data_IF_263759521205
#
_entry.id   IF_263759521205
#
_cell.length_a   1.000
_cell.length_b   1.000
_cell.length_c   1.000
_cell.angle_alpha   90.00
_cell.angle_beta   90.00
_cell.angle_gamma   90.00
#
_symmetry.space_group_name_H-M   'P 1'
#
loop_
_entity.id
_entity.type
_entity.pdbx_description
1 polymer ?
#
# COMPACT_ATOMS: atom_id res chain seq x y z
N UNK A 1 23.42 21.03 15.64
CA UNK A 1 23.08 20.17 14.00
C UNK A 1 22.90 18.48 14.44
N UNK A 2 22.46 18.03 14.38
CA UNK A 2 22.02 16.94 15.19
C UNK A 2 22.27 15.88 13.89
N UNK A 3 23.54 15.21 13.47
CA UNK A 3 23.46 14.64 12.45
C UNK A 3 23.16 12.64 13.13
N UNK A 4 21.77 12.30 12.07
CA UNK A 4 21.43 10.94 12.71
C UNK A 4 21.58 10.56 10.86
N UNK A 5 22.17 9.06 11.24
CA UNK A 5 22.38 8.30 10.05
C UNK A 5 21.03 7.64 9.86
N UNK A 6 20.93 7.02 8.96
CA UNK A 6 19.88 5.41 8.58
C UNK A 6 20.51 4.79 7.79
N UNK A 7 19.85 3.26 8.20
CA UNK A 7 20.47 2.49 6.58
C UNK A 7 19.53 1.08 6.76
N UNK A 8 18.91 1.68 5.57
CA UNK A 8 17.71 0.44 5.68
C UNK A 8 18.22 -0.82 4.50
N UNK A 9 17.94 -1.69 5.09
CA UNK A 9 18.20 -3.20 4.35
C UNK A 9 17.18 -3.53 3.94
N UNK A 10 16.56 -4.14 2.81
CA UNK A 10 15.68 -4.92 2.00
C UNK A 10 15.60 -6.11 1.28
N UNK A 11 15.15 -7.21 1.35
CA UNK A 11 15.60 -8.84 1.18
C UNK A 11 14.14 -9.71 0.99
N UNK A 12 14.01 -9.92 -0.18
CA UNK A 12 12.86 -11.13 -0.38
C UNK A 12 13.58 -12.36 -0.83
N UNK A 13 13.05 -13.45 -0.53
CA UNK A 13 13.03 -14.75 -0.66
C UNK A 13 12.80 -15.42 -2.58
N UNK A 14 13.04 -16.45 -3.36
CA UNK A 14 13.60 -17.50 -3.24
C UNK A 14 14.60 -18.22 -3.87
N UNK A 15 14.82 -19.72 -3.37
CA UNK A 15 16.19 -20.49 -4.48
C UNK A 15 15.61 -20.87 -6.46
N UNK A 16 16.64 -21.20 -6.92
CA UNK A 16 17.89 -22.35 -7.11
C UNK A 16 18.51 -21.74 -7.97
N UNK A 17 20.14 -22.27 -8.20
CA UNK A 17 21.51 -22.80 -8.31
C UNK A 17 21.86 -21.72 -9.52
N UNK A 18 23.34 -21.14 -9.67
CA UNK A 18 24.72 -21.29 -9.73
C UNK A 18 24.73 -19.81 -10.85
N UNK A 19 25.86 -19.37 -10.62
CA UNK A 19 26.78 -18.86 -11.71
C UNK A 19 26.95 -17.24 -11.70
N UNK A 20 27.60 -16.82 -11.20
CA UNK A 20 28.07 -15.42 -11.40
C UNK A 20 28.64 -14.60 -12.11
N UNK A 21 28.74 -13.56 -13.17
CA UNK A 21 29.22 -12.16 -13.30
C UNK A 21 28.99 -11.51 -14.70
N UNK A 22 28.62 -10.09 -14.00
CA UNK A 22 28.48 -9.09 -15.20
C UNK A 22 29.25 -9.01 -15.79
N UNK A 23 29.54 -9.48 -17.34
CA UNK A 23 29.72 -9.06 -18.61
C UNK A 23 29.66 -10.22 -19.46
N UNK A 24 28.76 -9.90 -20.74
CA UNK A 24 28.77 -11.06 -21.86
C UNK A 24 27.53 -11.96 -21.61
N UNK A 25 26.84 -12.27 -22.94
CA UNK A 25 25.48 -12.28 -23.20
C UNK A 25 25.91 -14.11 -23.12
N UNK A 26 24.65 -14.64 -22.29
CA UNK A 26 24.46 -15.86 -22.28
C UNK A 26 22.90 -16.23 -22.99
N UNK A 27 22.97 -16.73 -23.74
CA UNK A 27 21.54 -17.19 -24.76
C UNK A 27 20.99 -17.91 -23.52
N UNK A 28 19.55 -18.25 -23.56
CA UNK A 28 18.41 -18.53 -22.55
C UNK A 28 18.39 -18.21 -21.51
N UNK A 29 17.16 -17.94 -21.13
CA UNK A 29 16.42 -17.09 -20.30
C UNK A 29 15.72 -17.47 -20.22
N UNK A 30 14.81 -19.06 -19.67
CA UNK A 30 13.53 -18.99 -19.04
C UNK A 30 12.96 -19.30 -17.86
N UNK A 31 14.32 -18.38 -17.15
CA UNK A 31 13.63 -17.92 -15.60
C UNK A 31 13.49 -16.99 -15.54
N UNK A 32 11.79 -16.51 -15.95
CA UNK A 32 11.25 -15.25 -15.44
C UNK A 32 10.97 -15.25 -14.16
N UNK A 33 11.77 -14.27 -13.33
CA UNK A 33 11.84 -13.86 -12.11
C UNK A 33 10.14 -13.19 -11.96
N UNK A 34 8.77 -13.59 -11.14
CA UNK A 34 7.88 -12.94 -11.12
C UNK A 34 8.06 -11.85 -10.54
N UNK A 35 7.88 -10.84 -11.73
CA UNK A 35 7.93 -8.90 -10.99
C UNK A 35 6.29 -8.48 -10.78
N UNK A 36 5.45 -9.28 -10.60
CA UNK A 36 4.29 -9.45 -10.70
C UNK A 36 3.67 -8.82 -8.95
N UNK A 37 5.19 -9.37 -7.80
CA UNK A 37 4.57 -8.66 -6.90
C UNK A 37 5.31 -7.24 -6.28
N UNK A 38 6.39 -6.94 -7.14
CA UNK A 38 7.00 -5.59 -7.05
C UNK A 38 5.83 -3.87 -7.77
N UNK A 39 4.93 -4.12 -8.59
CA UNK A 39 4.57 -3.95 -9.01
C UNK A 39 4.03 -2.88 -8.30
N UNK A 40 4.30 -1.93 -8.49
CA UNK A 40 3.96 -0.74 -7.73
C UNK A 40 2.36 0.16 -8.45
N UNK A 41 1.37 -0.16 -7.83
CA UNK A 41 0.33 0.27 -8.39
C UNK A 41 0.51 1.62 -9.48
N UNK A 42 0.70 2.27 -9.02
CA UNK A 42 0.96 3.62 -9.82
C UNK A 42 1.98 4.27 -10.80
N UNK A 43 2.67 3.23 -11.10
CA UNK A 43 3.61 3.24 -12.26
C UNK A 43 3.25 2.47 -13.16
N UNK A 44 2.03 1.66 -13.21
CA UNK A 44 1.22 0.91 -14.17
C UNK A 44 -0.31 1.71 -15.36
N UNK A 45 -0.29 2.91 -14.73
CA UNK A 45 -1.28 3.65 -15.09
C UNK A 45 -1.21 4.75 -16.04
N UNK A 46 -1.59 5.10 -16.91
CA UNK A 46 -1.22 6.11 -17.98
C UNK A 46 -1.74 7.26 -16.85
N UNK A 47 -1.46 8.58 -17.47
CA UNK A 47 -1.81 10.10 -16.39
C UNK A 47 -3.62 10.14 -17.10
N UNK A 48 -4.05 9.67 -18.24
CA UNK A 48 -5.61 9.31 -18.37
C UNK A 48 -6.16 8.34 -18.50
N UNK A 49 -7.40 8.15 -18.55
CA UNK A 49 -8.05 7.09 -19.06
C UNK A 49 -7.98 6.81 -20.89
N UNK A 50 -8.31 6.03 -21.36
CA UNK A 50 -8.24 5.41 -22.71
C UNK A 50 -9.28 6.67 -23.71
N UNK A 51 -10.50 7.29 -22.70
CA UNK A 51 -11.45 7.84 -22.89
C UNK A 51 -11.01 9.67 -22.94
N UNK A 52 -9.74 9.83 -22.46
CA UNK A 52 -9.29 11.13 -21.86
C UNK A 52 -9.66 11.54 -21.03
N UNK A 53 -9.78 10.70 -19.77
CA UNK A 53 -10.26 11.36 -18.41
C UNK A 53 -9.42 11.56 -17.33
N UNK A 54 -8.73 12.40 -16.61
CA UNK A 54 -7.45 12.71 -16.30
C UNK A 54 -7.44 11.90 -14.85
N UNK A 55 -6.37 11.02 -14.50
CA UNK A 55 -6.48 10.43 -13.20
C UNK A 55 -6.03 11.13 -12.29
N UNK A 56 -6.72 10.89 -11.17
CA UNK A 56 -6.15 11.93 -9.90
C UNK A 56 -5.62 10.61 -9.59
N UNK A 57 -4.55 10.67 -8.51
CA UNK A 57 -3.77 9.93 -7.70
C UNK A 57 -3.60 8.37 -8.19
N UNK A 58 -3.47 8.99 -9.62
CA UNK A 58 -2.97 7.58 -10.55
C UNK A 58 -3.75 6.79 -10.97
N UNK A 59 -4.67 6.41 -10.60
CA UNK A 59 -6.35 5.31 -10.46
C UNK A 59 -6.98 5.96 -10.40
N UNK A 60 -7.51 7.17 -9.96
CA UNK A 60 -8.98 7.67 -9.47
C UNK A 60 -9.32 8.72 -10.86
N UNK A 61 -10.77 7.96 -11.46
CA UNK A 61 -11.56 9.12 -12.15
C UNK A 61 -12.34 9.83 -11.63
N UNK A 62 -12.24 11.49 -11.92
CA UNK A 62 -13.29 12.35 -10.92
C UNK A 62 -14.30 12.41 -11.69
N UNK A 63 -15.99 12.19 -11.38
CA UNK A 63 -16.84 12.63 -11.77
C UNK A 63 -17.15 13.48 -12.87
N UNK A 64 -17.50 13.71 -14.03
CA UNK A 64 -17.91 15.13 -14.78
C UNK A 64 -18.40 15.95 -13.96
N UNK A 65 -17.94 17.19 -13.73
CA UNK A 65 -18.68 18.46 -13.30
C UNK A 65 -19.91 18.84 -13.83
N UNK A 66 -20.82 19.27 -13.24
CA UNK A 66 -22.03 19.87 -13.86
C UNK A 66 -22.02 21.14 -14.03
N UNK A 67 -22.53 21.79 -15.16
CA UNK A 67 -22.17 23.20 -15.79
C UNK A 67 -22.50 23.95 -14.47
N UNK A 68 -23.27 23.94 -13.27
CA UNK A 68 -23.97 24.46 -12.48
C UNK A 68 -22.03 24.35 -11.81
N UNK A 69 -21.73 23.08 -11.30
CA UNK A 69 -20.31 22.77 -10.42
C UNK A 69 -19.43 23.66 -11.41
N UNK A 70 -19.48 23.44 -12.74
CA UNK A 70 -18.47 24.98 -12.98
C UNK A 70 -18.46 25.83 -13.22
N UNK A 71 -19.61 26.44 -12.76
CA UNK A 71 -19.85 27.88 -12.56
C UNK A 71 -19.44 28.59 -11.38
N UNK A 72 -18.99 27.76 -10.11
CA UNK A 72 -18.58 27.66 -8.61
C UNK A 72 -17.16 27.97 -9.03
N UNK A 73 -16.68 27.17 -9.75
CA UNK A 73 -14.66 26.94 -9.78
C UNK A 73 -14.39 28.17 -9.29
N UNK A 74 -14.00 28.75 -8.27
CA UNK A 74 -13.19 29.67 -7.66
C UNK A 74 -11.97 28.84 -6.64
N UNK A 75 -10.76 28.58 -6.66
CA UNK A 75 -9.87 28.09 -6.02
C UNK A 75 -9.74 27.14 -5.35
N UNK A 76 -11.28 27.31 -4.47
CA UNK A 76 -11.47 26.85 -3.11
C UNK A 76 -12.29 25.30 -3.72
N UNK A 77 -13.19 25.45 -4.53
CA UNK A 77 -13.38 23.89 -4.99
C UNK A 77 -13.03 22.75 -5.15
N UNK A 78 -11.74 22.85 -5.56
CA UNK A 78 -10.47 21.78 -5.38
C UNK A 78 -10.14 21.32 -4.04
N UNK A 79 -10.76 22.38 -3.15
CA UNK A 79 -10.38 22.13 -1.36
C UNK A 79 -11.65 20.88 -1.25
N UNK A 80 -12.83 20.74 -1.53
CA UNK A 80 -13.55 19.74 -1.15
C UNK A 80 -13.95 18.29 -1.71
N UNK A 81 -12.94 17.86 -2.26
CA UNK A 81 -12.53 16.73 -2.61
C UNK A 81 -12.71 15.84 -1.45
N UNK A 82 -12.71 15.75 -0.21
CA UNK A 82 -12.61 14.76 1.37
C UNK A 82 -13.90 15.21 1.94
N UNK A 83 -15.03 15.80 1.51
CA UNK A 83 -15.86 15.59 2.19
C UNK A 83 -17.12 14.15 1.56
N UNK A 84 -16.57 13.25 1.88
CA UNK A 84 -17.46 11.91 1.16
C UNK A 84 -19.42 12.54 2.10
N UNK A 85 -20.11 12.89 1.21
CA UNK A 85 -21.37 13.11 1.10
C UNK A 85 -21.64 11.43 1.29
N UNK A 86 -22.89 11.35 2.02
CA UNK A 86 -23.25 10.25 2.28
C UNK A 86 -23.86 9.43 1.22
N UNK A 87 -24.55 10.42 0.11
CA UNK A 87 -25.20 9.88 -0.96
C UNK A 87 -24.13 9.02 -2.04
N UNK A 88 -22.70 9.47 -1.37
CA UNK A 88 -22.07 8.54 -2.66
C UNK A 88 -21.54 6.94 -1.81
N UNK A 89 -22.04 6.89 -1.16
CA UNK A 89 -22.13 5.39 -0.54
C UNK A 89 -23.53 4.82 -1.46
N UNK A 90 -23.06 3.51 -1.48
CA UNK A 90 -23.48 2.13 -1.87
C UNK A 90 -24.95 1.93 -0.72
N UNK A 91 -26.70 2.50 -1.10
CA UNK A 91 -27.21 2.24 -0.39
C UNK A 91 -27.87 0.78 0.70
N UNK A 92 -27.60 0.95 1.83
CA UNK A 92 -27.65 -0.61 3.28
C UNK A 92 -25.89 -1.55 2.76
N UNK A 93 -25.11 -0.60 1.91
CA UNK A 93 -23.87 -1.34 2.15
C UNK A 93 -23.94 -2.34 0.64
N UNK A 94 -25.27 -2.20 -0.17
CA UNK A 94 -25.98 -3.07 -1.43
C UNK A 94 -24.72 -2.61 -2.36
N UNK A 95 -23.60 -3.65 -2.94
CA UNK A 95 -22.88 -3.12 -4.55
C UNK A 95 -23.21 -4.08 -5.43
N UNK A 96 -24.48 -3.80 -6.36
CA UNK A 96 -24.61 -4.16 -7.72
C UNK A 96 -23.25 -4.27 -8.49
N UNK A 97 -23.28 -5.47 -9.32
CA UNK A 97 -22.15 -4.87 -10.57
C UNK A 97 -22.40 -5.87 -11.39
N UNK A 98 -21.77 -6.21 -12.50
CA UNK A 98 -22.07 -7.04 -14.15
C UNK A 98 -20.73 -6.87 -14.41
N UNK A 99 -20.30 -7.85 -15.78
CA UNK A 99 -19.12 -7.80 -16.15
C UNK A 99 -19.28 -7.61 -17.56
N UNK A 100 -17.79 -6.47 -18.20
CA UNK A 100 -18.51 -6.21 -19.53
C UNK A 100 -17.71 -7.76 -20.29
N UNK A 101 -18.26 -7.54 -21.59
CA UNK A 101 -17.68 -8.84 -22.11
C UNK A 101 -16.51 -8.85 -22.89
N UNK A 102 -15.90 -8.41 -22.11
CA UNK A 102 -14.35 -8.36 -22.11
C UNK A 102 -13.05 -9.00 -21.11
N UNK A 103 -14.36 -9.11 -19.42
CA UNK A 103 -13.61 -9.90 -18.83
C UNK A 103 -13.77 -11.36 -18.69
N UNK A 104 -12.66 -12.06 -19.56
CA UNK A 104 -12.46 -13.70 -19.06
C UNK A 104 -13.10 -14.32 -17.67
N UNK A 105 -13.21 -15.79 -17.89
CA UNK A 105 -13.86 -16.63 -16.77
C UNK A 105 -12.64 -16.55 -15.54
N UNK A 106 -11.60 -16.25 -15.72
CA UNK A 106 -10.48 -16.31 -14.66
C UNK A 106 -9.89 -15.27 -14.02
N UNK A 107 -10.33 -13.88 -14.70
CA UNK A 107 -10.60 -13.05 -14.12
C UNK A 107 -11.78 -12.57 -13.54
N UNK A 108 -13.09 -13.11 -13.78
CA UNK A 108 -13.91 -13.04 -12.90
C UNK A 108 -14.30 -13.76 -11.75
N UNK A 109 -13.35 -14.86 -11.65
CA UNK A 109 -12.95 -15.59 -10.34
C UNK A 109 -12.41 -14.52 -9.37
N UNK A 110 -11.08 -14.00 -9.72
CA UNK A 110 -10.43 -13.23 -9.09
C UNK A 110 -11.10 -12.02 -8.65
N UNK A 111 -12.20 -11.34 -9.32
CA UNK A 111 -12.95 -10.23 -8.76
C UNK A 111 -13.71 -10.40 -7.53
N UNK A 112 -14.44 -11.92 -7.78
CA UNK A 112 -15.20 -12.74 -6.68
C UNK A 112 -14.60 -12.67 -5.59
N UNK A 113 -12.77 -12.99 -5.72
CA UNK A 113 -11.64 -12.91 -5.01
C UNK A 113 -11.64 -12.15 -4.14
N UNK A 114 -11.65 -10.97 -4.82
CA UNK A 114 -11.45 -9.55 -4.03
C UNK A 114 -13.13 -9.03 -3.34
N UNK A 115 -13.71 -9.51 -4.01
CA UNK A 115 -15.38 -8.80 -3.33
C UNK A 115 -15.43 -10.12 -1.92
N UNK A 116 -14.93 -11.28 -1.71
CA UNK A 116 -15.09 -12.16 -0.78
C UNK A 116 -14.35 -11.49 0.87
N UNK A 117 -12.80 -10.86 0.10
CA UNK A 117 -11.92 -9.81 1.25
C UNK A 117 -12.99 -8.87 1.93
N UNK A 118 -13.90 -8.17 1.15
CA UNK A 118 -14.42 -6.95 1.79
C UNK A 118 -16.02 -7.70 2.47
N UNK A 119 -16.79 -8.76 1.48
CA UNK A 119 -17.52 -9.24 2.25
C UNK A 119 -17.25 -9.58 4.02
N UNK A 120 -16.23 -10.10 3.68
CA UNK A 120 -16.10 -11.74 5.26
C UNK A 120 -15.89 -10.57 6.58
N UNK A 121 -15.17 -9.42 6.11
CA UNK A 121 -14.88 -8.41 6.91
C UNK A 121 -15.99 -7.42 7.25
N UNK A 122 -16.86 -7.07 6.36
CA UNK A 122 -18.01 -5.99 6.19
C UNK A 122 -19.44 -5.90 6.49
N UNK A 123 -20.27 -5.48 6.41
CA UNK A 123 -21.42 -5.42 6.30
C UNK A 123 -21.72 -5.23 4.56
N UNK A 124 -20.56 -4.93 3.86
CA UNK A 124 -21.06 -5.06 2.36
C UNK A 124 -21.42 -6.76 1.95
N UNK A 125 -22.24 -6.15 0.69
CA UNK A 125 -22.72 -7.39 0.17
C UNK A 125 -22.88 -7.25 -1.64
N UNK A 126 -21.87 -7.62 -2.28
CA UNK A 126 -21.80 -7.61 -4.13
C UNK A 126 -22.73 -8.35 -4.37
N UNK A 127 -23.53 -8.02 -5.30
CA UNK A 127 -24.42 -9.14 -6.07
C UNK A 127 -24.50 -8.42 -7.38
N UNK A 128 -24.03 -9.70 -8.12
CA UNK A 128 -24.35 -9.74 -9.88
C UNK A 128 -25.85 -9.74 -10.01
N UNK A 129 -25.89 -8.41 -11.36
CA UNK A 129 -27.27 -7.85 -11.65
C UNK A 129 -27.04 -7.46 -13.05
N UNK A 130 -28.34 -7.43 -13.36
CA UNK A 130 -28.43 -6.40 -15.05
C UNK A 130 -29.33 -5.44 -14.98
N UNK A 131 -30.21 -5.72 -14.01
CA UNK A 131 -31.60 -4.74 -13.62
C UNK A 131 -31.26 -3.69 -12.83
N UNK A 132 -30.03 -4.04 -11.83
CA UNK A 132 -29.91 -2.59 -11.27
C UNK A 132 -29.53 -1.43 -12.03
N UNK A 133 -30.42 0.11 -11.66
CA UNK A 133 -29.76 1.55 -12.06
C UNK A 133 -28.31 2.16 -12.14
N UNK A 134 -28.14 1.27 -11.16
CA UNK A 134 -26.54 2.24 -11.12
C UNK A 134 -25.48 0.82 -9.87
N UNK A 135 -24.46 0.15 -10.71
CA UNK A 135 -23.75 -0.74 -10.91
C UNK A 135 -22.32 -0.64 -10.89
N UNK A 136 -21.68 -1.29 -10.74
CA UNK A 136 -20.37 -1.40 -11.01
C UNK A 136 -19.84 -2.03 -12.36
N UNK A 137 -19.15 -1.72 -13.44
CA UNK A 137 -18.83 -2.17 -14.08
C UNK A 137 -17.89 -2.83 -14.50
N UNK A 138 -16.81 -3.82 -14.37
CA UNK A 138 -15.55 -4.97 -14.33
C UNK A 138 -15.68 -4.42 -15.70
N UNK A 139 -14.25 -4.07 -16.70
CA UNK A 139 -13.90 -3.92 -17.39
C UNK A 139 -12.57 -4.24 -17.84
N UNK A 140 -11.81 -5.33 -18.51
CA UNK A 140 -10.62 -5.66 -19.19
C UNK A 140 -10.16 -5.26 -20.51
N UNK A 141 -10.68 -4.59 -21.28
CA UNK A 141 -10.29 -3.48 -22.66
C UNK A 141 -9.89 -2.14 -22.20
N UNK A 142 -9.97 -1.68 -21.09
CA UNK A 142 -9.48 -0.55 -21.36
C UNK A 142 -8.10 -0.55 -20.37
N UNK A 143 -7.34 0.63 -20.82
CA UNK A 143 -5.73 0.74 -19.92
C UNK A 143 -5.65 1.27 -18.45
N UNK A 144 -4.92 0.36 -17.96
CA UNK A 144 -4.55 0.83 -16.45
C UNK A 144 -5.52 0.19 -15.36
N UNK A 145 -5.49 -0.06 -14.21
CA UNK A 145 -6.06 0.09 -13.11
C UNK A 145 -6.46 1.49 -12.46
N UNK A 146 -8.09 1.43 -12.47
CA UNK A 146 -8.52 2.44 -12.39
C UNK A 146 -10.06 2.64 -11.52
N UNK A 147 -10.70 3.60 -10.76
CA UNK A 147 -12.04 3.58 -10.31
C UNK A 147 -12.62 5.01 -10.36
N UNK A 148 -13.89 4.75 -10.41
CA UNK A 148 -14.78 6.07 -9.34
C UNK A 148 -14.64 6.08 -8.11
N UNK A 149 -14.74 7.23 -7.00
CA UNK A 149 -14.67 6.96 -5.43
C UNK A 149 -16.37 6.92 -5.09
N UNK A 150 -16.32 5.53 -4.67
CA UNK A 150 -18.02 5.76 -3.95
C UNK A 150 -19.30 5.47 -5.14
N UNK A 151 -20.25 5.54 -4.85
CA UNK A 151 -21.19 5.60 -5.90
C UNK A 151 -21.65 6.88 -6.76
N UNK A 152 -21.92 6.43 -7.99
CA UNK A 152 -21.84 7.56 -8.71
C UNK A 152 -23.24 7.03 -9.45
N UNK A 153 -23.96 8.63 -9.57
CA UNK A 153 -25.29 8.25 -10.22
C UNK A 153 -25.16 8.17 -12.02
N UNK A 154 -25.15 7.05 -12.31
CA UNK A 154 -24.86 6.55 -13.56
C UNK A 154 -25.95 5.56 -14.31
N UNK A 155 -27.21 6.32 -14.18
CA UNK A 155 -28.51 5.51 -14.62
C UNK A 155 -28.15 4.94 -15.95
N UNK A 156 -28.28 3.31 -16.19
CA UNK A 156 -28.39 2.78 -16.61
C UNK A 156 -27.03 2.06 -17.68
N UNK A 157 -25.51 3.23 -17.22
CA UNK A 157 -24.74 3.13 -18.13
C UNK A 157 -23.62 2.17 -16.79
N UNK A 158 -23.52 2.46 -15.86
CA UNK A 158 -23.19 1.83 -14.32
C UNK A 158 -21.61 2.72 -14.53
N UNK A 159 -20.89 2.66 -13.50
CA UNK A 159 -19.74 2.78 -13.19
C UNK A 159 -18.69 2.22 -13.69
N UNK A 160 -17.52 2.38 -14.43
CA UNK A 160 -16.63 1.43 -14.97
C UNK A 160 -15.50 1.53 -13.43
N UNK A 161 -14.93 -0.01 -13.47
CA UNK A 161 -14.27 -0.15 -12.89
C UNK A 161 -13.02 -1.27 -13.61
N UNK A 162 -11.79 -0.56 -14.25
CA UNK A 162 -11.03 -0.88 -14.61
C UNK A 162 -9.74 -1.96 -14.62
N UNK A 163 -9.49 -3.36 -15.11
CA UNK A 163 -8.78 -3.97 -14.56
C UNK A 163 -7.93 -4.40 -15.71
N UNK A 164 -7.35 -3.73 -16.41
CA UNK A 164 -6.81 -3.51 -17.92
C UNK A 164 -5.60 -4.71 -17.15
N UNK A 165 -4.58 -4.65 -18.52
CA UNK A 165 -3.74 -5.83 -18.96
C UNK A 165 -2.44 -5.18 -17.61
N UNK A 166 -2.22 -6.84 -16.36
CA UNK A 166 -1.38 -6.24 -15.19
C UNK A 166 -1.96 -6.18 -14.30
N UNK A 167 -3.90 -5.74 -14.24
CA UNK A 167 -4.21 -5.04 -12.66
C UNK A 167 -5.16 -6.62 -12.12
N UNK A 168 -4.89 -7.54 -12.99
CA UNK A 168 -5.87 -8.93 -12.66
C UNK A 168 -5.51 -9.75 -11.14
N UNK A 169 -4.33 -8.99 -10.46
CA UNK A 169 -4.08 -9.17 -9.57
C UNK A 169 -5.33 -9.18 -8.34
N UNK A 170 -5.08 -10.01 -7.26
CA UNK A 170 -6.56 -9.90 -6.56
C UNK A 170 -5.97 -8.24 -5.26
N UNK A 171 -4.83 -8.14 -5.17
CA UNK A 171 -4.67 -7.25 -4.26
C UNK A 171 -5.03 -5.89 -4.94
N UNK A 172 -4.46 -5.81 -6.49
CA UNK A 172 -5.00 -5.06 -7.26
C UNK A 172 -6.57 -4.51 -7.12
N UNK A 173 -7.45 -5.53 -7.61
CA UNK A 173 -9.10 -5.70 -7.76
C UNK A 173 -9.35 -5.22 -6.30
N UNK A 174 -8.83 -5.65 -5.25
CA UNK A 174 -9.38 -5.37 -3.78
C UNK A 174 -9.39 -3.68 -3.75
N UNK A 175 -7.70 -3.05 -3.76
CA UNK A 175 -7.33 -1.45 -4.03
C UNK A 175 -8.94 -1.07 -4.91
N UNK A 176 -8.83 -1.14 -6.19
CA UNK A 176 -9.79 -0.55 -7.05
C UNK A 176 -11.25 -1.00 -6.19
N UNK A 177 -11.33 -1.79 -5.88
CA UNK A 177 -12.76 -1.93 -5.13
C UNK A 177 -12.90 -1.34 -4.09
N UNK A 178 -11.90 -0.78 -3.33
CA UNK A 178 -11.93 0.13 -2.00
C UNK A 178 -12.14 1.19 -2.36
N UNK A 179 -11.89 1.91 -4.21
CA UNK A 179 -12.31 3.38 -4.12
C UNK A 179 -13.67 2.67 -4.62
N UNK A 180 -14.28 2.32 -5.77
CA UNK A 180 -15.22 2.20 -5.52
C UNK A 180 -16.41 2.35 -4.54
N UNK A 181 -16.23 1.32 -3.67
CA UNK A 181 -16.94 1.82 -2.20
C UNK A 181 -16.41 3.13 -1.38
N UNK A 182 -15.94 3.76 -1.55
CA UNK A 182 -16.03 4.90 -1.69
C UNK A 182 -14.33 5.41 -0.65
N UNK A 183 -13.72 4.84 -0.50
CA UNK A 183 -12.06 5.21 0.00
C UNK A 183 -11.39 5.75 -1.26
N UNK A 184 -10.44 6.67 -0.38
CA UNK A 184 -9.26 7.46 -1.24
C UNK A 184 -7.58 6.77 -0.52
N UNK A 185 -6.88 7.10 -1.16
CA UNK A 185 -5.46 6.74 -0.65
C UNK A 185 -5.16 7.48 0.84
N UNK A 186 -4.85 6.73 1.59
CA UNK A 186 -4.32 6.66 2.88
C UNK A 186 -2.93 7.75 3.06
N UNK A 187 -2.52 7.92 1.99
CA UNK A 187 -1.46 9.17 1.84
C UNK A 187 -2.46 10.50 1.88
N UNK A 188 -3.43 10.44 1.25
CA UNK A 188 -4.32 11.67 0.63
C UNK A 188 -4.87 12.03 2.25
N UNK A 189 -5.11 11.77 2.80
CA UNK A 189 -5.79 11.80 4.42
C UNK A 189 -5.30 13.26 5.16
N UNK A 190 -6.10 14.12 5.41
CA UNK A 190 -5.71 15.20 6.18
C UNK A 190 -4.69 15.16 7.18
N UNK A 191 -4.41 14.33 8.07
CA UNK A 191 -3.78 13.67 9.05
C UNK A 191 -2.08 13.53 8.72
N UNK A 192 -2.04 12.96 7.42
CA UNK A 192 -0.66 12.58 7.08
C UNK A 192 0.23 12.64 7.21
N UNK A 193 0.94 14.12 7.26
CA UNK A 193 1.79 14.90 7.33
C UNK A 193 2.46 14.22 9.04
N UNK A 194 1.17 14.03 10.08
CA UNK A 194 1.53 13.15 10.98
C UNK A 194 2.53 12.05 11.29
N UNK A 195 2.40 11.09 10.05
CA UNK A 195 2.54 9.72 9.92
C UNK A 195 3.99 9.63 9.21
N UNK A 196 3.63 10.37 8.09
CA UNK A 196 4.55 10.18 6.89
C UNK A 196 5.25 11.99 6.31
N UNK A 197 6.23 11.46 5.54
CA UNK A 197 6.74 13.28 4.93
C UNK A 197 6.97 12.96 3.61
N UNK A 198 5.88 13.65 2.78
CA UNK A 198 6.53 13.99 1.13
C UNK A 198 7.59 14.51 0.59
N UNK A 199 8.55 14.16 -0.11
CA UNK A 199 10.01 14.31 -0.80
C UNK A 199 9.82 15.18 -2.26
N UNK A 200 8.84 16.29 -2.03
CA UNK A 200 8.29 16.91 -2.90
C UNK A 200 9.66 16.65 -3.86
N UNK A 201 11.19 16.96 -3.87
CA UNK A 201 12.05 16.90 -4.99
C UNK A 201 12.58 15.64 -5.50
N UNK A 202 11.59 14.90 -5.03
CA UNK A 202 11.70 13.23 -6.00
C UNK A 202 10.60 13.24 -6.56
N UNK A 203 9.89 14.27 -6.69
CA UNK A 203 8.60 13.69 -7.92
C UNK A 203 9.04 14.57 -8.61
N UNK A 204 8.57 13.91 -10.25
CA UNK A 204 8.88 14.73 -11.00
C UNK A 204 7.80 16.06 -11.60
N UNK A 205 8.39 16.95 -12.18
CA UNK A 205 7.23 18.49 -12.31
C UNK A 205 5.74 17.42 -13.16
N UNK A 206 5.19 18.45 -12.51
CA UNK A 206 3.31 17.93 -13.16
C UNK A 206 3.14 17.17 -12.70
N UNK A 207 3.54 15.79 -11.46
CA UNK A 207 3.38 15.01 -10.86
C UNK A 207 2.96 15.35 -9.33
N UNK A 208 2.91 16.54 -8.47
CA UNK A 208 2.64 16.79 -7.08
C UNK A 208 1.26 16.72 -6.77
N UNK A 209 0.38 16.71 -7.97
CA UNK A 209 -1.16 16.64 -7.69
C UNK A 209 -1.84 15.39 -7.10
N UNK A 210 -0.08 14.47 -7.73
CA UNK A 210 -0.75 13.03 -6.98
C UNK A 210 -0.44 12.55 -5.45
N UNK A 211 -0.08 13.46 -4.66
CA UNK A 211 0.22 13.86 -3.35
C UNK A 211 -0.66 14.63 -2.74
N UNK A 212 -1.45 15.33 -3.32
CA UNK A 212 -2.47 16.36 -2.64
C UNK A 212 -3.05 15.73 -0.86
N UNK A 213 -2.98 16.81 -0.21
CA UNK A 213 -3.42 16.41 0.83
C UNK A 213 -4.83 16.80 1.38
N UNK A 214 -5.89 16.11 2.33
CA UNK A 214 -6.99 16.77 2.58
C UNK A 214 -8.18 15.81 1.47
N UNK A 215 -8.33 15.05 0.87
CA UNK A 215 -9.00 13.82 0.25
C UNK A 215 -9.83 13.11 0.57
N UNK A 216 -9.33 13.18 2.41
CA UNK A 216 -9.79 11.92 3.57
C UNK A 216 -9.83 12.22 4.70
N UNK A 217 -10.73 12.14 5.40
CA UNK A 217 -11.65 12.25 6.96
C UNK A 217 -11.02 10.92 7.84
N UNK A 218 -10.16 10.91 8.91
CA UNK A 218 -9.88 9.68 9.27
C UNK A 218 -11.28 8.99 9.65
N UNK A 219 -12.10 9.86 10.02
CA UNK A 219 -13.24 9.24 10.90
C UNK A 219 -12.83 8.36 12.23
N UNK A 220 -11.98 9.07 13.25
CA UNK A 220 -11.21 8.45 14.02
C UNK A 220 -10.67 6.87 14.10
N UNK A 221 -10.73 6.59 13.05
CA UNK A 221 -9.62 5.51 12.47
C UNK A 221 -8.07 5.70 12.43
N UNK A 222 -6.86 5.46 13.22
CA UNK A 222 -5.74 5.95 13.22
C UNK A 222 -5.02 5.45 11.85
N UNK A 223 -4.10 5.93 11.66
CA UNK A 223 -3.13 6.24 10.14
C UNK A 223 -2.68 4.50 10.09
N UNK A 224 -2.83 3.85 8.83
CA UNK A 224 -2.32 2.86 8.56
C UNK A 224 -1.49 2.44 7.41
N UNK A 225 -0.15 2.67 7.94
CA UNK A 225 0.85 2.18 7.34
C UNK A 225 1.38 1.15 6.06
N UNK A 226 0.20 -0.26 6.59
CA UNK A 226 -0.14 -0.83 5.99
C UNK A 226 -1.85 -1.26 4.83
N UNK A 227 -2.20 -0.06 4.96
CA UNK A 227 -3.70 0.27 4.27
C UNK A 227 -3.05 -0.73 2.88
N UNK A 228 -3.97 -1.48 2.07
CA UNK A 228 -4.76 -1.43 0.39
C UNK A 228 -4.16 -0.47 0.03
N UNK A 229 -5.23 0.73 0.44
CA UNK A 229 -4.86 2.24 0.16
C UNK A 229 -3.70 3.37 0.17
N UNK A 230 -2.72 2.31 0.57
CA UNK A 230 -1.55 3.48 0.59
C UNK A 230 -0.64 2.89 -0.26
N UNK A 231 -0.33 4.17 -0.88
CA UNK A 231 1.36 4.37 -1.90
C UNK A 231 2.22 3.33 -1.36
N UNK A 232 3.16 2.50 -2.37
CA UNK A 232 4.71 2.45 -2.06
C UNK A 232 5.44 3.60 -1.73
N UNK A 233 6.48 3.53 -1.15
CA UNK A 233 7.48 4.56 -0.39
C UNK A 233 7.92 5.31 -2.03
N UNK A 234 8.01 4.66 -2.94
CA UNK A 234 8.51 5.41 -4.39
C UNK A 234 7.28 5.48 -5.59
N UNK A 235 6.12 5.58 -4.91
CA UNK A 235 4.70 6.00 -5.71
C UNK A 235 5.44 6.95 -6.57
N UNK A 236 5.31 7.36 -8.33
CA UNK A 236 5.80 8.29 -8.32
C UNK A 236 7.11 9.08 -8.50
N UNK A 237 8.46 7.94 -8.37
CA UNK A 237 9.35 8.76 -8.17
C UNK A 237 10.28 8.57 -9.19
N UNK A 238 11.00 10.02 -9.16
CA UNK A 238 11.48 10.40 -10.69
C UNK A 238 12.86 9.98 -10.88
N UNK A 239 13.26 8.58 -9.85
CA UNK A 239 14.18 7.44 -9.73
C UNK A 239 13.75 6.14 -9.14
N UNK A 240 13.62 5.77 -10.42
CA UNK A 240 13.36 4.52 -9.70
C UNK A 240 14.15 3.53 -8.80
N UNK A 241 13.55 3.04 -7.58
CA UNK A 241 14.78 2.62 -7.26
C UNK A 241 16.14 2.94 -6.50
N UNK A 242 16.01 4.48 -6.50
CA UNK A 242 17.04 5.02 -6.01
C UNK A 242 16.40 6.01 -5.19
N UNK A 243 15.09 6.56 -5.26
CA UNK A 243 14.59 7.69 -4.28
C UNK A 243 13.17 7.18 -4.02
N UNK A 244 12.59 7.66 -1.81
CA UNK A 244 11.50 7.44 -2.28
C UNK A 244 10.92 8.95 -2.22
N UNK A 245 9.55 8.70 -2.64
CA UNK A 245 8.86 9.99 -2.24
C UNK A 245 8.09 10.22 -1.15
N UNK A 246 7.96 9.03 -0.33
CA UNK A 246 6.80 8.92 0.75
C UNK A 246 8.14 8.33 2.11
N UNK A 247 8.05 8.95 2.81
CA UNK A 247 9.11 8.65 3.87
C UNK A 247 8.23 9.01 5.23
N UNK A 248 8.21 7.45 5.95
CA UNK A 248 7.58 7.72 7.48
C UNK A 248 7.99 7.93 8.47
N UNK A 249 7.50 8.80 9.63
CA UNK A 249 8.13 9.35 10.37
C UNK A 249 8.95 8.37 11.59
N UNK A 250 8.26 7.36 11.95
CA UNK A 250 9.13 6.21 12.44
C UNK A 250 9.46 5.29 11.55
N UNK A 251 10.48 5.46 11.44
CA UNK A 251 11.72 4.56 10.22
C UNK A 251 11.82 3.01 10.59
N UNK A 252 10.91 2.35 11.68
CA UNK A 252 10.64 1.17 11.57
C UNK A 252 9.50 0.85 10.52
N UNK A 253 8.68 1.66 10.28
CA UNK A 253 7.66 1.31 9.02
C UNK A 253 7.67 1.60 7.82
N UNK A 254 8.98 2.45 7.32
CA UNK A 254 8.89 2.61 6.08
C UNK A 254 8.91 1.48 5.36
N UNK A 255 8.72 0.17 5.12
CA UNK A 255 8.66 -0.47 4.61
C UNK A 255 7.51 -1.69 4.93
N UNK A 256 6.02 -1.40 5.44
CA UNK A 256 5.20 -1.51 5.57
C UNK A 256 4.20 -0.67 4.80
N UNK A 257 4.93 0.74 3.88
CA UNK A 257 4.16 0.92 2.68
C UNK A 257 4.06 0.67 1.50
N UNK A 258 2.90 0.38 0.89
CA UNK A 258 2.74 -0.09 0.31
C UNK A 258 2.65 -2.01 0.00
N UNK A 259 2.97 -2.80 1.30
CA UNK A 259 3.02 -4.04 1.49
C UNK A 259 1.47 -4.61 1.85
N UNK A 260 0.36 -4.03 1.47
CA UNK A 260 -1.00 -4.57 1.28
C UNK A 260 -1.38 -5.60 0.22
N UNK A 261 -1.26 -6.65 0.81
CA UNK A 261 -1.82 -7.70 0.05
C UNK A 261 -3.54 -8.34 0.15
N UNK A 262 -4.15 -7.71 1.19
CA UNK A 262 -5.45 -8.13 1.46
C UNK A 262 -6.06 -6.75 2.67
N UNK A 263 -7.29 -6.10 2.58
CA UNK A 263 -7.61 -5.32 3.37
C UNK A 263 -7.04 -5.47 4.85
N UNK A 264 -6.08 -4.69 5.36
CA UNK A 264 -6.28 -4.00 6.96
C UNK A 264 -7.39 -4.27 7.77
N UNK A 265 -6.57 -4.63 9.18
CA UNK A 265 -7.64 -4.41 10.18
C UNK A 265 -8.35 -2.44 9.66
N UNK A 266 -7.68 -2.01 10.01
CA UNK A 266 -7.92 -0.04 9.92
C UNK A 266 -8.59 -0.04 8.48
N UNK A 267 -8.59 -0.52 7.55
CA UNK A 267 -9.03 -0.38 5.98
C UNK A 267 -10.91 -1.31 6.45
N UNK A 268 -11.03 -2.39 6.82
CA UNK A 268 -12.03 -2.87 7.63
C UNK A 268 -13.05 -1.99 8.47
N UNK A 269 -12.11 -1.61 9.97
CA UNK A 269 -12.55 -0.70 10.32
C UNK A 269 -13.09 0.62 9.88
N UNK A 270 -12.67 1.10 9.05
CA UNK A 270 -12.82 2.31 8.37
C UNK A 270 -14.03 2.06 7.33
N UNK A 271 -14.42 0.96 6.49
CA UNK A 271 -15.32 0.86 5.87
C UNK A 271 -16.38 0.16 6.66
N UNK A 272 -16.65 -0.56 7.72
CA UNK A 272 -17.71 -0.84 8.36
C UNK A 272 -18.05 0.57 9.31
N UNK A 273 -17.11 1.91 9.62
CA UNK A 273 -17.71 2.99 10.03
C UNK A 273 -18.25 3.95 8.92
N UNK A 274 -17.99 3.58 7.82
CA UNK A 274 -18.47 4.33 6.64
C UNK A 274 -19.88 4.43 6.09
N UNK A 275 -19.90 2.68 6.45
CA UNK A 275 -21.39 1.62 6.13
C UNK A 275 -22.21 1.80 7.13
N UNK A 276 -22.08 2.44 8.50
CA UNK A 276 -22.69 2.33 9.67
C UNK A 276 -23.11 0.40 9.88
N UNK A 277 -22.16 -0.49 9.98
CA UNK A 277 -21.80 -1.52 9.83
C UNK A 277 -22.76 -1.88 11.29
N UNK A 278 -21.94 -1.25 12.04
CA UNK A 278 -22.82 -2.37 13.41
C UNK A 278 -23.88 -1.21 14.06
N UNK A 279 -25.01 -0.66 12.99
CA UNK A 279 -26.20 -0.19 13.22
C UNK A 279 -27.04 -0.84 13.78
N UNK A 280 -27.26 -2.06 12.88
CA UNK A 280 -28.27 -3.22 14.05
C UNK A 280 -27.76 -4.08 15.01
N UNK A 281 -26.86 -3.36 15.99
CA UNK A 281 -26.50 -4.34 16.64
C UNK A 281 -26.78 -3.71 18.13
N UNK A 282 -27.88 -4.92 18.83
CA UNK A 282 -28.30 -4.26 19.74
C UNK A 282 -27.81 -3.84 21.21
N UNK A 283 -26.45 -3.60 21.26
CA UNK A 283 -25.38 -3.18 22.30
C UNK A 283 -24.41 -2.01 22.13
N UNK A 284 -24.96 -1.20 21.05
CA UNK A 284 -24.15 -0.05 21.26
C UNK A 284 -24.41 0.91 22.27
N UNK A 285 -25.37 0.79 23.27
CA UNK A 285 -25.64 1.75 23.84
C UNK A 285 -25.24 1.17 25.26
N UNK A 286 -24.77 0.45 25.28
CA UNK A 286 -24.26 -0.04 27.01
C UNK A 286 -23.07 -0.19 27.20
N UNK A 287 -22.56 0.83 27.72
CA UNK A 287 -20.69 1.21 28.17
C UNK A 287 -20.00 0.21 28.20
N UNK A 288 -20.28 -0.75 29.38
CA UNK A 288 -19.96 -1.89 29.84
C UNK A 288 -19.94 -3.08 28.56
N UNK A 289 -20.10 -3.34 27.13
CA UNK A 289 -20.00 -4.14 25.88
C UNK A 289 -19.35 -3.14 24.85
N UNK A 290 -18.88 -2.19 25.05
CA UNK A 290 -18.07 -1.52 23.91
C UNK A 290 -16.46 -2.30 23.65
N UNK A 291 -16.08 -2.15 22.48
CA UNK A 291 -14.74 -2.74 22.24
C UNK A 291 -13.86 -2.00 22.62
N UNK A 292 -12.62 -2.40 23.76
CA UNK A 292 -11.78 -1.47 24.36
C UNK A 292 -10.71 -1.72 23.24
N UNK A 293 -9.60 -0.87 23.60
CA UNK A 293 -8.25 -0.86 22.95
C UNK A 293 -8.64 -0.87 21.57
N UNK A 294 -9.36 0.09 20.89
CA UNK A 294 -9.16 0.10 19.45
C UNK A 294 -9.85 -0.57 18.69
N UNK A 295 -10.98 -1.95 19.22
CA UNK A 295 -11.33 -2.47 18.31
C UNK A 295 -12.72 -2.15 17.89
N UNK A 296 -13.64 -2.57 17.37
CA UNK A 296 -14.66 -1.85 17.02
C UNK A 296 -15.75 -3.21 16.86
N UNK A 297 -17.24 -2.92 16.76
CA UNK A 297 -18.36 -4.03 16.71
C UNK A 297 -18.81 -3.94 15.35
N UNK A 298 -18.13 -5.29 14.74
CA UNK A 298 -19.03 -5.90 13.10
C UNK A 298 -19.80 -6.58 13.23
N UNK A 299 -20.76 -6.35 12.12
CA UNK A 299 -22.48 -6.91 12.00
C UNK A 299 -22.30 -8.63 11.97
N UNK A 300 -21.30 -9.30 12.27
CA UNK A 300 -20.64 -10.35 11.56
C UNK A 300 -18.92 -10.34 11.86
N UNK A 301 -18.82 -11.66 12.38
CA UNK A 301 -17.62 -11.97 12.33
C UNK A 301 -17.22 -13.44 11.53
N UNK A 302 -16.09 -13.53 11.12
CA UNK A 302 -16.43 -14.87 9.59
C UNK A 302 -17.02 -16.38 10.37
N UNK A 303 -17.22 -16.19 11.93
CA UNK A 303 -17.33 -17.37 12.57
C UNK A 303 -19.09 -17.55 12.48
N UNK A 304 -19.86 -16.33 12.20
CA UNK A 304 -20.99 -16.00 12.01
C UNK A 304 -21.78 -15.47 13.26
N UNK A 305 -21.19 -15.31 14.54
CA UNK A 305 -21.79 -14.66 15.72
C UNK A 305 -21.73 -12.98 15.61
N UNK A 306 -22.91 -12.82 15.21
CA UNK A 306 -24.11 -11.46 15.24
C UNK A 306 -23.12 -10.42 16.27
N UNK A 307 -22.53 -9.28 15.96
CA UNK A 307 -22.05 -8.06 16.79
C UNK A 307 -21.19 -8.29 17.57
N UNK A 308 -20.22 -9.24 16.95
CA UNK A 308 -19.13 -9.46 17.69
C UNK A 308 -18.17 -8.34 18.03
N UNK A 309 -17.12 -8.21 19.10
CA UNK A 309 -15.88 -6.81 18.53
C UNK A 309 -14.79 -7.81 17.88
N UNK A 310 -14.44 -6.90 16.89
CA UNK A 310 -13.36 -7.26 15.95
C UNK A 310 -12.11 -6.36 16.73
N UNK A 311 -10.88 -7.48 17.42
CA UNK A 311 -10.12 -7.04 18.28
C UNK A 311 -8.71 -6.16 17.05
N UNK A 312 -8.10 -5.36 16.96
CA UNK A 312 -6.46 -5.11 16.59
C UNK A 312 -5.96 -6.04 16.77
N UNK A 313 -4.57 -6.16 15.81
CA UNK A 313 -3.61 -7.01 16.23
C UNK A 313 -2.72 -6.92 17.43
N UNK A 314 -2.41 -7.86 18.48
CA UNK A 314 -1.98 -7.88 19.52
C UNK A 314 -2.47 -7.10 20.51
N UNK A 315 -4.55 -7.71 20.82
CA UNK A 315 -5.30 -7.35 21.45
C UNK A 315 -6.44 -8.94 21.37
N UNK A 316 -6.80 -8.91 22.72
CA UNK A 316 -7.99 -10.33 22.50
C UNK A 316 -8.46 -10.62 23.49
N UNK A 317 -9.73 -11.18 23.58
CA UNK A 317 -10.81 -11.03 24.46
C UNK A 317 -12.31 -10.82 23.59
N UNK A 318 -13.85 -11.15 24.55
CA UNK A 318 -14.74 -10.94 23.83
C UNK A 318 -15.02 -9.34 23.54
N UNK A 319 -14.24 -8.45 24.13
CA UNK A 319 -15.05 -6.62 23.88
C UNK A 319 -13.55 -6.30 23.70
N UNK A 320 -12.30 -7.10 22.88
CA UNK A 320 -11.26 -6.42 23.16
C UNK A 320 -10.26 -5.86 24.18
N UNK A 321 -11.10 -6.37 25.62
CA UNK A 321 -9.64 -5.94 26.72
C UNK A 321 -8.94 -6.47 27.40
N UNK A 322 -8.11 -7.73 26.62
CA UNK A 322 -7.00 -8.49 26.87
C UNK A 322 -5.67 -7.73 25.61
N UNK A 323 -4.60 -7.15 26.45
CA UNK A 323 -3.62 -6.39 25.01
C UNK A 323 -2.38 -8.00 25.46
N UNK A 324 -2.17 -8.36 24.98
CA UNK A 324 -1.03 -9.53 24.43
C UNK A 324 0.00 -8.59 24.14
N UNK A 325 0.24 -8.06 23.23
CA UNK A 325 1.35 -6.97 22.46
C UNK A 325 0.44 -5.70 22.27
N UNK A 326 1.55 -4.16 23.34
CA UNK A 326 1.09 -3.12 22.80
C UNK A 326 1.42 -2.49 21.49
N UNK A 327 1.89 -3.06 20.59
CA UNK A 327 2.42 -2.52 19.01
C UNK A 327 1.39 -3.45 18.06
N UNK A 328 0.75 -2.58 17.54
CA UNK A 328 0.10 -2.53 16.42
C UNK A 328 0.75 -3.35 15.20
N UNK A 329 1.76 -3.18 14.64
CA UNK A 329 2.69 -3.71 13.57
C UNK A 329 3.16 -4.71 14.35
N UNK A 330 3.54 -5.98 14.45
CA UNK A 330 4.36 -6.84 14.63
C UNK A 330 6.03 -6.58 14.28
N UNK A 331 6.45 -6.60 15.52
CA UNK A 331 8.05 -6.28 15.34
C UNK A 331 8.57 -6.87 14.62
N UNK A 332 9.39 -6.16 13.69
CA UNK A 332 10.31 -6.67 12.44
C UNK A 332 10.94 -7.91 12.87
N UNK A 333 11.23 -9.12 12.13
CA UNK A 333 12.15 -10.43 12.62
C UNK A 333 13.51 -9.94 12.57
N UNK A 334 13.90 -9.12 11.87
CA UNK A 334 15.29 -8.53 12.31
C UNK A 334 15.58 -7.33 12.19
N UNK A 335 16.41 -6.51 12.65
CA UNK A 335 16.53 -4.94 12.27
C UNK A 335 16.65 -4.46 13.95
N UNK A 336 16.16 -3.49 14.25
CA UNK A 336 16.36 -2.71 15.31
C UNK A 336 17.10 -1.30 15.59
N UNK A 337 17.41 -0.45 16.55
CA UNK A 337 18.11 0.61 16.96
C UNK A 337 19.55 0.08 16.90
N UNK A 338 20.39 0.86 16.65
CA UNK A 338 22.32 0.70 16.82
C UNK A 338 22.45 1.62 17.46
N UNK A 339 22.96 1.92 18.48
CA UNK A 339 23.72 3.03 19.04
C UNK A 339 24.72 3.01 19.66
N UNK A 340 25.29 1.86 19.70
CA UNK A 340 26.88 0.95 19.94
C UNK A 340 27.40 -0.10 19.14
N UNK A 341 28.55 0.56 18.99
CA UNK A 341 29.18 -0.28 18.02
C UNK A 341 28.84 -2.07 18.29
N UNK A 342 29.05 -2.38 17.05
CA UNK A 342 28.33 -4.01 17.06
C UNK A 342 28.16 -4.62 15.42
N UNK A 343 28.30 -5.56 15.37
CA UNK A 343 28.77 -6.38 14.27
C UNK A 343 26.69 -6.73 13.63
N UNK A 344 26.20 -6.36 12.47
CA UNK A 344 25.25 -6.65 12.27
C UNK A 344 25.53 -8.19 11.19
N UNK A 345 24.42 -9.01 11.20
CA UNK A 345 23.86 -9.89 10.23
C UNK A 345 23.01 -9.86 9.91
N UNK A 346 22.33 -10.40 8.48
CA UNK A 346 20.86 -11.27 8.29
C UNK A 346 20.75 -11.90 8.55
N UNK A 347 19.67 -12.57 9.14
CA UNK A 347 19.29 -13.41 9.75
C UNK A 347 19.50 -14.74 9.47
N UNK A 348 20.12 -16.05 9.54
CA UNK A 348 20.46 -17.01 8.99
C UNK A 348 22.02 -17.09 7.93
N UNK A 349 22.49 -15.98 8.46
CA UNK A 349 23.76 -15.46 7.81
C UNK A 349 24.73 -17.33 8.23
N UNK A 350 25.15 -17.71 7.25
CA UNK A 350 25.80 -17.59 5.86
C UNK A 350 24.63 -18.11 4.92
N UNK A 351 23.79 -18.76 4.92
CA UNK A 351 22.62 -19.00 4.50
C UNK A 351 22.21 -18.04 4.09
N UNK A 352 21.25 -18.01 2.21
CA UNK A 352 20.40 -17.73 1.45
C UNK A 352 18.97 -17.81 1.95
N UNK A 353 18.35 -18.22 2.64
CA UNK A 353 17.39 -18.80 3.37
C UNK A 353 17.13 -17.57 3.85
N UNK A 354 16.71 -16.21 3.80
CA UNK A 354 16.23 -15.51 4.81
C UNK A 354 15.06 -15.71 4.97
N UNK A 355 14.18 -14.84 6.35
CA UNK A 355 12.80 -15.22 6.55
C UNK A 355 11.78 -14.35 5.51
N UNK A 356 10.56 -14.34 5.30
CA UNK A 356 10.01 -13.84 4.62
C UNK A 356 10.11 -12.47 4.65
N UNK A 357 10.81 -11.63 5.61
CA UNK A 357 10.57 -10.41 5.88
C UNK A 357 12.01 -9.80 5.99
N UNK A 358 11.77 -8.50 4.76
CA UNK A 358 13.53 -7.76 5.43
C UNK A 358 13.76 -7.25 6.78
N UNK A 359 15.27 -7.03 6.94
CA UNK A 359 15.71 -6.78 8.18
C UNK A 359 16.25 -4.66 8.10
N UNK A 360 15.21 -4.26 8.77
CA UNK A 360 16.33 -2.55 8.90
C UNK A 360 16.81 -2.64 9.91
N UNK A 361 17.62 -2.01 10.14
CA UNK A 361 18.34 -1.19 11.27
C UNK A 361 18.59 -0.09 11.06
N UNK A 362 17.96 0.92 12.23
CA UNK A 362 18.36 2.88 12.21
C UNK A 362 19.45 2.37 13.07
N UNK A 363 21.03 3.07 12.89
CA UNK A 363 22.08 3.58 13.12
C UNK A 363 22.34 5.05 13.59
N UNK A 364 22.00 5.02 14.61
CA UNK A 364 22.25 6.19 15.44
C UNK A 364 23.64 6.45 15.77
N UNK A 365 24.45 7.42 15.33
CA UNK A 365 26.03 7.47 15.91
C UNK A 365 25.56 8.43 17.28
N UNK A 366 26.47 8.49 18.31
CA UNK A 366 26.31 9.28 19.44
C UNK A 366 26.53 10.34 18.83
N UNK A 367 25.97 11.51 19.81
CA UNK A 367 26.51 13.50 18.96
C UNK A 367 27.99 13.73 19.30
N UNK A 368 28.10 14.66 17.94
CA UNK A 368 29.79 14.39 17.57
C UNK A 368 30.56 13.70 17.23
N UNK A 369 30.24 11.99 16.90
CA UNK A 369 30.48 10.98 16.55
C UNK A 369 29.92 11.00 15.00
N UNK A 370 30.75 9.85 13.91
CA UNK A 370 30.32 9.56 12.43
C UNK A 370 29.99 8.14 13.39
N UNK A 371 29.35 8.12 12.18
CA UNK A 371 29.22 6.06 11.59
C UNK A 371 30.02 5.79 10.83
N UNK A 372 30.99 4.77 10.92
CA UNK A 372 31.67 3.99 9.83
C UNK A 372 31.27 2.69 9.93
N UNK A 373 30.89 2.43 8.38
CA UNK A 373 30.12 0.93 8.08
C UNK A 373 31.20 0.30 7.24
N UNK A 374 31.73 -0.69 7.75
CA UNK A 374 32.33 -1.86 7.31
C UNK A 374 31.81 -3.04 6.63
N UNK A 375 31.80 -3.03 5.65
CA UNK A 375 31.18 -4.20 4.59
C UNK A 375 32.24 -5.58 4.68
N UNK A 376 32.16 -6.65 5.58
CA UNK A 376 32.85 -7.94 5.57
C UNK A 376 32.75 -8.90 4.63
N UNK A 377 31.08 -8.89 4.45
CA UNK A 377 30.48 -9.56 3.33
C UNK A 377 29.06 -9.05 2.89
N UNK A 378 28.72 -9.29 1.14
CA UNK A 378 27.79 -8.69 1.00
C UNK A 378 27.64 -9.28 -0.47
N UNK A 379 26.49 -9.96 -0.41
CA UNK A 379 26.05 -10.29 -1.80
C UNK A 379 24.77 -9.86 -1.95
N UNK A 380 23.92 -9.19 -3.19
CA UNK A 380 23.11 -8.54 -4.10
C UNK A 380 22.19 -9.85 -4.55
N UNK A 381 21.32 -9.63 -5.10
CA UNK A 381 20.05 -10.39 -6.01
C UNK A 381 20.55 -9.59 -7.76
N UNK A 382 20.77 -10.82 -8.50
CA UNK A 382 21.29 -9.83 -9.42
C UNK A 382 20.18 -8.55 -10.20
N UNK A 383 21.28 -7.93 -11.25
CA UNK A 383 19.54 -6.76 -11.73
C UNK A 383 19.20 -7.93 -12.84
N UNK A 384 17.89 -7.42 -12.88
CA UNK A 384 16.83 -7.91 -14.28
C UNK A 384 17.74 -7.92 -15.47
N UNK A 385 17.79 -8.99 -16.01
CA UNK A 385 18.53 -9.06 -17.21
C UNK A 385 17.50 -8.89 -18.73
N UNK A 386 15.73 -9.25 -17.76
CA UNK A 386 14.93 -9.27 -19.26
C UNK A 386 15.06 -7.78 -19.97
N UNK A 387 15.19 -8.58 -21.25
CA UNK A 387 15.13 -7.56 -22.30
C UNK A 387 13.74 -6.49 -22.57
N UNK A 388 12.35 -7.05 -22.28
CA UNK A 388 11.51 -6.55 -21.91
C UNK A 388 10.50 -6.21 -20.62
N UNK A 389 11.35 -6.50 -19.66
CA UNK A 389 11.21 -5.85 -18.49
C UNK A 389 11.54 -4.04 -18.40
N UNK A 390 10.59 -3.30 -17.97
CA UNK A 390 11.18 -1.88 -18.08
C UNK A 390 11.72 -1.69 -16.64
N UNK A 391 12.14 -2.30 -16.21
CA UNK A 391 12.85 -2.01 -14.87
C UNK A 391 14.56 -3.28 -14.77
N UNK A 392 15.01 -3.71 -16.67
CA UNK A 392 16.16 -4.02 -17.20
C UNK A 392 17.10 -3.03 -16.32
N UNK A 393 18.40 -4.00 -15.96
CA UNK A 393 19.64 -3.45 -15.84
C UNK A 393 19.06 -2.75 -14.01
N UNK A 394 18.43 -2.96 -13.47
CA UNK A 394 18.31 -2.28 -11.85
C UNK A 394 17.81 -3.72 -10.94
N UNK A 395 18.93 -3.16 -9.95
CA UNK A 395 18.45 -4.16 -8.81
C UNK A 395 16.95 -3.57 -7.78
N UNK A 396 16.17 -4.08 -7.91
CA UNK A 396 14.99 -4.36 -7.65
C UNK A 396 14.44 -4.89 -6.29
N UNK A 397 15.08 -5.88 -5.92
CA UNK A 397 15.07 -6.86 -4.37
C UNK A 397 16.14 -6.07 -3.37
N UNK A 398 17.54 -5.93 -3.53
CA UNK A 398 18.48 -4.95 -2.66
C UNK A 398 18.82 -3.98 -2.66
N UNK A 399 18.90 -3.50 -1.45
CA UNK A 399 18.96 -1.78 -1.16
C UNK A 399 19.55 -1.57 0.41
N UNK A 400 20.45 -0.66 -0.01
CA UNK A 400 20.54 -0.25 1.29
C UNK A 400 20.61 1.32 1.24
N UNK A 401 19.57 1.76 1.57
CA UNK A 401 19.30 3.74 2.29
C UNK A 401 20.12 3.95 3.29
N UNK A 402 20.76 5.03 2.61
CA UNK A 402 21.51 5.62 3.46
C UNK A 402 21.21 7.34 3.35
N UNK A 403 20.73 7.15 4.50
CA UNK A 403 20.39 9.10 5.40
C UNK A 403 21.16 9.51 5.83
N UNK A 404 22.12 10.83 5.06
CA UNK A 404 23.01 11.38 6.33
C UNK A 404 23.17 12.92 6.41
N UNK A 405 22.05 13.71 5.93
CA UNK A 405 21.76 14.95 6.35
C UNK A 405 20.31 15.07 7.50
N UNK A 406 19.61 14.05 7.73
CA UNK A 406 18.07 14.17 8.00
C UNK A 406 17.36 12.87 7.97
N UNK A 407 16.35 12.66 8.69
CA UNK A 407 15.26 11.31 8.76
C UNK A 407 14.45 11.42 7.43
N UNK A 408 14.80 12.13 6.53
CA UNK A 408 13.68 12.02 5.37
C UNK A 408 14.72 11.68 3.87
N UNK A 409 16.06 12.42 3.52
CA UNK A 409 16.42 12.33 2.95
C UNK A 409 17.65 11.24 2.45
N UNK A 410 17.34 10.21 1.97
CA UNK A 410 18.02 9.30 1.85
C UNK A 410 18.58 8.88 0.23
N UNK A 411 19.86 8.29 0.07
CA UNK A 411 20.30 7.76 -1.08
C UNK A 411 20.03 6.56 -0.92
N UNK A 412 19.51 5.66 -2.16
CA UNK A 412 19.87 4.38 -2.14
C UNK A 412 21.14 3.55 -2.55
N UNK A 413 21.80 2.65 -2.19
CA UNK A 413 22.98 2.58 -2.54
C UNK A 413 22.85 0.88 -2.96
N UNK A 414 22.92 0.85 -4.53
CA UNK A 414 23.27 -0.85 -4.66
C UNK A 414 24.29 -0.89 -4.64
N UNK A 415 25.67 -1.63 -3.71
CA UNK A 415 26.98 -2.15 -3.65
C UNK A 415 27.17 -2.71 -4.68
N UNK A 416 28.37 -2.43 -5.49
CA UNK A 416 29.16 -3.19 -6.16
C UNK A 416 30.47 -3.82 -5.59
N UNK A 417 29.91 -5.14 -5.23
CA UNK A 417 31.41 -5.88 -4.25
C UNK A 417 31.07 -7.28 -4.90
N UNK A 418 32.19 -8.07 -5.20
CA UNK A 418 32.47 -9.67 -5.44
C UNK A 418 32.48 -10.48 -4.12
N UNK A 419 30.99 -10.60 -3.77
CA UNK A 419 30.78 -12.38 -3.31
C UNK A 419 29.41 -12.55 -2.77
N UNK A 420 29.05 -13.96 -1.95
CA UNK A 420 27.81 -14.77 -1.68
C UNK A 420 27.47 -14.64 -0.29
N UNK A 421 27.22 -13.61 0.08
CA UNK A 421 26.22 -13.24 1.40
C UNK A 421 26.42 -11.89 2.34
N UNK A 422 25.84 -11.94 2.97
CA UNK A 422 25.99 -9.93 3.88
C UNK A 422 26.19 -10.66 5.26
N UNK A 423 27.79 -9.54 5.56
CA UNK A 423 28.18 -9.78 7.15
C UNK A 423 28.66 -7.88 7.28
N UNK A 424 28.35 -7.34 8.15
CA UNK A 424 28.86 -5.89 8.32
C UNK A 424 29.32 -5.27 9.93
N UNK A 425 30.95 -4.92 10.27
CA UNK A 425 30.83 -4.04 11.40
C UNK A 425 30.70 -2.52 11.22
N UNK A 426 30.07 -2.02 12.31
CA UNK A 426 30.22 -0.54 12.68
C UNK A 426 30.46 0.02 13.67
N UNK A 427 31.88 0.67 13.62
CA UNK A 427 32.62 1.16 14.57
C UNK A 427 31.98 2.90 14.40
N UNK A 428 32.49 3.68 15.74
CA UNK A 428 31.97 4.94 16.03
C UNK A 428 33.01 5.89 15.93
N UNK A 429 33.67 6.31 14.72
CA UNK A 429 35.16 7.41 15.12
C UNK A 429 34.51 8.74 15.26
#
# INVERSE_FOLDING_TARGET
MDAAWLLSVALPLLANQIGIICNQPIDSFDDVVPLSDMDILTEMNPIETDDGDPLIEGDIVLPPLTEEEKNEVDDELQVRKGLLNILSLWPSGRVAYNFHSSVNKDTRARIRLAMDEWENRTCLRFHETLLDFNYLRFRTDKGGCWSLVGRQNRLFSGQDVSIGPGCERVPVIVHEIGHAIGMYHEQSRMDRDGYVTILWNNIPPGMTSQFSSNLDYPRGVEYDYTSIMHYSSMAFTKQLFQKNTIVTKNPHYQRLLGSGRVISFRDAKLANKMYSCSAFCPNLLNETQQCQNNGYMAPYNGNGKPCPCICPPGVTGEFCETVINEEYYSPPICGGNITEETTIQTPNYPDRDIPNDSCSWWIQAPRGKRVMVTFEDFSFYPRLASRTSKYRGRCVQERVEIRMKNMAEGNMYTLFLYSYTSFFSFNFN
#
